data_IF_946619345777
#
_entry.id   IF_946619345777
#
_cell.length_a   1.000
_cell.length_b   1.000
_cell.length_c   1.000
_cell.angle_alpha   90.00
_cell.angle_beta   90.00
_cell.angle_gamma   90.00
#
_symmetry.space_group_name_H-M   'P 1'
#
loop_
_entity.id
_entity.type
_entity.pdbx_description
1 polymer ?
#
# COMPACT_ATOMS: atom_id res chain seq x y z
N UNK A 1 -15.84 17.48 10.47
CA UNK A 1 -14.57 17.93 10.16
C UNK A 1 -14.28 16.67 8.75
N UNK A 2 -14.23 17.04 7.75
CA UNK A 2 -14.08 16.20 6.29
C UNK A 2 -12.92 15.17 6.64
N UNK A 3 -12.90 14.50 6.87
CA UNK A 3 -11.47 13.23 6.99
C UNK A 3 -10.88 12.55 6.01
N UNK A 4 -10.57 14.00 5.20
CA UNK A 4 -9.91 13.84 3.90
C UNK A 4 -8.83 14.03 3.67
N UNK A 5 -7.63 13.75 4.95
CA UNK A 5 -5.95 14.12 5.15
C UNK A 5 -4.88 12.42 5.40
N UNK A 6 -6.20 11.67 4.61
CA UNK A 6 -5.09 10.09 4.76
C UNK A 6 -4.42 9.96 3.69
N UNK A 7 -2.75 9.56 4.44
CA UNK A 7 -1.87 9.22 3.24
C UNK A 7 -1.53 7.65 3.50
N UNK A 8 -1.04 7.41 2.25
CA UNK A 8 -0.95 6.07 2.42
C UNK A 8 0.52 5.85 1.85
N UNK A 9 1.56 4.67 2.61
CA UNK A 9 2.73 4.26 1.99
C UNK A 9 2.81 2.52 1.87
N UNK A 10 3.07 2.35 0.83
CA UNK A 10 3.69 0.96 0.50
C UNK A 10 5.21 0.70 1.31
N UNK A 11 5.42 -0.37 1.85
CA UNK A 11 6.58 -0.62 3.24
C UNK A 11 6.69 -2.43 2.12
N UNK A 12 8.05 -2.92 2.24
CA UNK A 12 8.44 -4.26 2.50
C UNK A 12 8.22 -5.04 3.44
N UNK A 13 7.19 -6.45 3.09
CA UNK A 13 6.83 -7.35 3.84
C UNK A 13 7.86 -7.02 5.31
N UNK A 14 9.34 -7.56 4.89
CA UNK A 14 10.13 -7.73 5.88
C UNK A 14 10.31 -6.24 7.01
N UNK A 15 10.00 -4.98 6.50
CA UNK A 15 10.02 -3.73 7.11
C UNK A 15 8.80 -3.73 7.85
N UNK A 16 8.17 -4.32 7.66
CA UNK A 16 6.72 -4.10 8.13
C UNK A 16 6.66 -5.28 9.29
N UNK A 17 7.04 -6.58 9.18
CA UNK A 17 7.41 -7.43 10.15
C UNK A 17 8.45 -6.99 11.29
N UNK A 18 9.33 -6.46 11.07
CA UNK A 18 10.30 -6.26 11.93
C UNK A 18 10.13 -5.10 13.05
N UNK A 19 9.36 -3.74 12.33
CA UNK A 19 9.18 -2.96 12.94
C UNK A 19 7.99 -2.01 13.19
N UNK A 20 7.39 -2.31 12.23
CA UNK A 20 5.64 -1.73 11.64
C UNK A 20 4.60 -2.56 12.41
N UNK A 21 4.68 -3.39 12.32
CA UNK A 21 3.79 -4.72 12.80
C UNK A 21 2.82 -4.05 14.03
N UNK A 22 3.47 -3.82 15.11
CA UNK A 22 2.59 -3.36 16.24
C UNK A 22 2.13 -1.94 15.32
N UNK A 23 2.02 -1.32 14.82
CA UNK A 23 1.64 0.07 15.13
C UNK A 23 0.45 -0.01 13.53
N UNK A 24 0.47 -0.91 13.26
CA UNK A 24 -0.15 -1.52 11.53
C UNK A 24 -0.51 -2.94 11.47
N UNK A 25 -1.08 -3.65 12.26
CA UNK A 25 -1.30 -4.56 12.09
C UNK A 25 -1.81 -5.47 11.48
N UNK A 26 -3.13 -4.22 10.80
CA UNK A 26 -4.18 -4.44 9.78
C UNK A 26 -3.64 -4.25 8.63
N UNK A 27 -2.64 -4.23 8.00
CA UNK A 27 -2.26 -3.58 6.81
C UNK A 27 -2.09 -4.83 5.67
N UNK A 28 -2.83 -4.36 4.56
CA UNK A 28 -3.24 -5.62 3.90
C UNK A 28 -1.74 -5.71 3.02
N UNK A 29 -1.54 -6.87 2.17
CA UNK A 29 -0.48 -7.48 1.43
C UNK A 29 -0.93 -6.90 0.16
N UNK A 30 -0.01 -6.81 -0.58
CA UNK A 30 -0.02 -6.03 -1.95
C UNK A 30 0.87 -6.11 -2.88
N UNK A 31 1.55 -7.04 -3.86
CA UNK A 31 2.36 -7.71 -4.34
C UNK A 31 3.62 -7.33 -3.97
N UNK A 32 3.70 -8.32 -2.54
CA UNK A 32 4.93 -8.43 -1.80
C UNK A 32 4.70 -7.23 -1.11
N UNK A 33 4.39 -6.10 -0.71
CA UNK A 33 4.57 -4.71 0.25
C UNK A 33 3.39 -4.91 1.10
N UNK A 34 3.23 -3.87 2.68
CA UNK A 34 1.94 -3.73 2.77
C UNK A 34 1.69 -2.44 2.58
N UNK A 35 0.16 -1.90 2.57
CA UNK A 35 -0.37 -0.92 2.46
C UNK A 35 -0.22 -0.11 3.87
N UNK A 36 0.08 0.70 4.37
CA UNK A 36 0.04 1.52 5.28
C UNK A 36 -1.27 2.65 5.31
N UNK A 37 -1.61 2.60 6.18
CA UNK A 37 -2.59 4.11 6.52
C UNK A 37 -2.29 4.77 7.73
N UNK A 38 -2.11 6.62 7.29
CA UNK A 38 -2.20 7.06 8.43
C UNK A 38 -2.73 8.32 7.95
N UNK A 39 -2.89 9.49 8.86
CA UNK A 39 -3.24 11.05 8.41
C UNK A 39 -2.04 10.96 7.88
N UNK A 40 -1.94 11.99 7.52
CA UNK A 40 -1.32 12.95 6.54
C UNK A 40 -0.92 14.04 7.27
N UNK A 41 -1.70 14.06 8.88
CA UNK A 41 -0.92 14.98 9.69
C UNK A 41 0.29 14.43 11.03
N UNK A 42 0.27 12.94 10.86
CA UNK A 42 1.03 12.10 11.22
C UNK A 42 2.46 12.08 10.16
N UNK A 43 2.19 12.12 9.29
CA UNK A 43 3.63 11.97 7.93
C UNK A 43 4.89 12.43 9.10
N UNK A 44 5.02 14.12 9.19
CA UNK A 44 6.09 14.40 9.42
C UNK A 44 6.67 14.01 10.67
N UNK A 45 5.79 13.59 11.64
CA UNK A 45 5.89 12.82 12.86
C UNK A 45 6.96 11.24 12.09
N UNK A 46 6.27 10.74 11.21
CA UNK A 46 6.69 9.67 10.99
C UNK A 46 8.43 9.70 10.15
N UNK A 47 8.13 11.22 9.32
CA UNK A 47 10.24 11.23 8.97
C UNK A 47 10.83 11.58 9.88
N UNK A 48 10.38 12.37 10.73
CA UNK A 48 11.17 12.84 11.85
C UNK A 48 11.50 11.63 12.90
N UNK A 49 10.62 10.19 13.03
CA UNK A 49 10.81 9.09 13.86
C UNK A 49 11.62 7.74 12.89
N UNK A 50 11.65 8.42 11.51
CA UNK A 50 12.29 7.57 10.45
C UNK A 50 13.28 7.93 9.90
N UNK A 51 13.91 8.84 10.51
CA UNK A 51 15.05 9.25 10.11
C UNK A 51 15.90 8.89 8.90
N UNK A 52 16.15 8.19 9.31
CA UNK A 52 16.85 7.34 8.89
C UNK A 52 16.67 6.22 7.73
N UNK A 53 15.04 6.45 6.92
CA UNK A 53 14.76 6.23 6.15
C UNK A 53 14.23 7.02 4.97
N UNK A 54 14.69 6.78 3.90
CA UNK A 54 14.01 7.87 2.72
C UNK A 54 12.47 8.09 2.23
N UNK A 55 11.89 8.61 2.37
CA UNK A 55 10.91 8.48 2.30
C UNK A 55 10.36 8.90 0.73
N UNK A 56 9.95 8.14 -0.27
CA UNK A 56 10.09 8.31 -1.60
C UNK A 56 8.67 8.34 -2.20
N UNK A 57 7.89 10.12 -2.62
CA UNK A 57 6.82 9.99 -3.27
C UNK A 57 6.91 10.05 -4.98
N UNK A 58 6.53 8.73 -5.25
CA UNK A 58 6.69 8.29 -6.87
C UNK A 58 5.03 8.41 -6.96
N UNK A 59 5.13 8.43 -8.65
CA UNK A 59 4.16 8.21 -9.16
C UNK A 59 3.19 6.57 -9.02
N UNK A 60 2.44 6.17 -9.82
CA UNK A 60 1.34 4.67 -9.20
C UNK A 60 2.72 4.09 -10.50
N UNK A 61 2.95 4.50 -11.33
CA UNK A 61 4.05 3.26 -12.59
C UNK A 61 5.45 3.32 -11.88
N UNK A 62 6.11 4.68 -10.96
CA UNK A 62 7.03 4.36 -10.66
C UNK A 62 7.36 3.59 -9.79
N UNK A 63 5.97 3.41 -8.57
CA UNK A 63 5.46 2.84 -7.39
C UNK A 63 5.85 1.14 -7.89
N UNK A 64 4.76 0.75 -8.97
CA UNK A 64 5.13 -0.32 -9.37
C UNK A 64 6.34 -1.19 -10.02
N UNK A 65 6.85 -0.23 -10.97
CA UNK A 65 8.09 -0.43 -11.40
C UNK A 65 9.01 -0.52 -9.94
N UNK A 66 9.33 -0.15 -9.12
CA UNK A 66 10.08 -0.25 -7.90
C UNK A 66 9.40 -1.46 -7.15
N UNK A 67 8.54 -1.45 -7.18
CA UNK A 67 7.84 -2.73 -6.21
C UNK A 67 8.27 -4.00 -7.21
N UNK A 68 7.93 -3.95 -8.57
CA UNK A 68 8.48 -5.67 -8.90
C UNK A 68 10.14 -5.44 -8.64
N UNK A 69 11.04 -4.47 -8.76
CA UNK A 69 12.62 -4.46 -8.82
C UNK A 69 12.41 -4.62 -7.63
N UNK A 70 11.47 -4.86 -6.15
CA UNK A 70 12.02 -5.14 -4.89
C UNK A 70 13.23 -4.61 -4.08
N UNK A 71 12.38 -2.58 -4.90
CA UNK A 71 13.13 -1.75 -3.99
C UNK A 71 12.30 -1.05 -2.30
N UNK A 72 13.61 -1.00 -1.48
CA UNK A 72 13.13 -1.05 0.05
C UNK A 72 13.15 0.35 -0.03
N UNK A 73 11.50 0.90 0.76
CA UNK A 73 11.65 1.91 1.06
C UNK A 73 10.03 2.01 1.60
N UNK A 74 9.63 2.94 2.21
CA UNK A 74 8.12 3.73 2.00
C UNK A 74 7.62 4.58 1.11
N UNK A 75 6.95 3.84 -0.26
CA UNK A 75 6.50 4.84 -1.01
C UNK A 75 4.86 5.15 -1.26
N UNK A 76 5.54 6.92 -0.40
CA UNK A 76 3.88 7.85 0.18
C UNK A 76 3.24 7.95 -0.97
N UNK A 77 2.24 7.78 -1.10
CA UNK A 77 1.02 7.87 -2.19
C UNK A 77 -0.48 8.25 -1.50
N UNK A 78 -1.10 8.54 -2.53
CA UNK A 78 -2.47 9.19 -2.05
C UNK A 78 -3.46 7.70 -2.27
N UNK A 79 -4.90 8.05 -1.94
CA UNK A 79 -5.72 7.09 -2.02
C UNK A 79 -5.92 7.12 -3.60
N UNK A 80 -6.27 7.70 -4.57
CA UNK A 80 -6.16 7.19 -6.17
C UNK A 80 -4.89 6.69 -6.56
N UNK A 81 -4.01 6.79 -5.88
CA UNK A 81 -2.76 6.32 -6.42
C UNK A 81 -2.30 4.24 -5.67
N UNK A 82 -2.71 4.69 -4.65
CA UNK A 82 -3.21 3.06 -3.78
C UNK A 82 -4.02 2.80 -4.30
N UNK A 83 -5.05 3.06 -4.74
CA UNK A 83 -6.26 2.47 -5.29
C UNK A 83 -5.61 2.12 -6.69
N UNK A 84 -4.81 1.98 -7.19
CA UNK A 84 -4.52 1.96 -8.86
C UNK A 84 -3.08 0.83 -8.91
N UNK A 85 -2.57 1.46 -7.82
CA UNK A 85 -1.49 0.25 -7.61
C UNK A 85 -2.13 -0.87 -7.06
N UNK A 86 -2.96 -1.71 -5.82
CA UNK A 86 -3.65 -2.27 -5.52
C UNK A 86 -4.84 -2.78 -6.73
N UNK A 87 -5.28 -2.42 -7.57
CA UNK A 87 -5.74 -2.76 -8.73
C UNK A 87 -5.09 -3.83 -9.64
N UNK A 88 -3.53 -2.99 -9.63
CA UNK A 88 -2.67 -3.66 -10.59
C UNK A 88 -2.09 -4.90 -9.84
N UNK A 89 -1.70 -4.85 -8.65
CA UNK A 89 -1.29 -6.32 -7.69
C UNK A 89 -2.37 -7.46 -7.17
N UNK A 90 -3.06 -6.67 -7.16
CA UNK A 90 -4.61 -7.34 -6.79
C UNK A 90 -6.00 -7.41 -7.65
N UNK A 91 -5.64 -7.64 -8.55
CA UNK A 91 -6.76 -7.54 -9.97
C UNK A 91 -8.11 -7.71 -9.00
N UNK A 92 -9.17 -7.67 -9.48
CA UNK A 92 -10.82 -8.10 -8.83
C UNK A 92 -10.62 -9.82 -9.69
N UNK A 93 -10.59 -10.73 -8.64
CA UNK A 93 -10.75 -11.98 -9.69
C UNK A 93 -11.75 -11.68 -10.04
N UNK A 94 -12.27 -12.33 -11.09
CA UNK A 94 -13.53 -12.89 -11.76
C UNK A 94 -13.98 -13.53 -11.08
N UNK A 95 -15.06 -12.69 -10.45
CA UNK A 95 -16.42 -13.93 -9.51
C UNK A 95 -16.55 -14.74 -10.85
N UNK A 96 -16.01 -15.83 -10.47
CA UNK A 96 -16.09 -17.65 -11.31
C UNK A 96 -17.59 -17.96 -10.20
N UNK A 97 -18.27 -17.18 -9.84
CA UNK A 97 -19.83 -17.92 -9.35
C UNK A 97 -20.69 -17.19 -10.37
N UNK A 98 -20.47 -17.46 -12.13
CA UNK A 98 -22.10 -17.43 -12.93
C UNK A 98 -21.68 -18.71 -13.31
N UNK A 99 -21.52 -20.07 -13.06
CA UNK A 99 -22.02 -20.83 -14.30
C UNK A 99 -22.52 -21.91 -12.97
N UNK A 100 -23.21 -22.37 -12.63
CA UNK A 100 -24.27 -23.19 -11.74
C UNK A 100 -25.89 -22.95 -11.79
N UNK A 101 -26.24 -22.52 -13.29
CA UNK A 101 -27.95 -22.58 -13.51
C UNK A 101 -27.87 -23.09 -14.66
N UNK A 102 -28.52 -24.05 -15.21
CA UNK A 102 -29.10 -24.17 -16.62
C UNK A 102 -28.59 -24.62 -17.83
N UNK A 103 -28.51 -26.02 -18.08
CA UNK A 103 -29.19 -26.70 -19.00
C UNK A 103 -29.39 -28.14 -19.08
N UNK A 104 -30.75 -28.81 -19.20
CA UNK A 104 -31.29 -30.37 -19.52
C UNK A 104 -30.65 -31.37 -19.09
#
# INVERSE_FOLDING_TARGET
>A
MPVNNQKYALVTNEGWESSLNERWSNAPLVGGYRLLVFSGSDLPKLEAEYSDTEFKYLTVEDTIEAMNAGEIGPFICNINQAREIVAHFNPPQPDTNQENNHAI
#
